data_IF_536001380865
#
_entry.id   IF_536001380865
#
_cell.length_a   1.000
_cell.length_b   1.000
_cell.length_c   1.000
_cell.angle_alpha   90.00
_cell.angle_beta   90.00
_cell.angle_gamma   90.00
#
_symmetry.space_group_name_H-M   'P 1'
#
loop_
_entity.id
_entity.type
_entity.pdbx_description
1 polymer ?
#
# COMPACT_ATOMS: atom_id res chain seq x y z
N UNK A 1 -63.89 77.59 -8.78
CA UNK A 1 -62.61 76.83 -9.21
C UNK A 1 -62.49 75.81 -9.28
N UNK A 2 -63.35 74.49 -9.81
CA UNK A 2 -63.73 73.01 -9.58
C UNK A 2 -62.38 72.24 -9.96
N UNK A 3 -61.72 71.57 -9.67
CA UNK A 3 -60.35 70.75 -9.77
C UNK A 3 -61.20 69.15 -10.10
N UNK A 4 -60.93 68.92 -11.35
CA UNK A 4 -61.47 67.32 -11.81
C UNK A 4 -60.28 66.51 -11.47
N UNK A 5 -60.67 65.57 -10.64
CA UNK A 5 -59.55 64.27 -10.40
C UNK A 5 -59.83 63.42 -11.68
N UNK A 6 -58.44 63.28 -12.02
CA UNK A 6 -58.62 62.02 -13.82
C UNK A 6 -58.54 61.07 -12.77
N UNK A 7 -59.00 59.88 -12.08
CA UNK A 7 -58.98 58.25 -12.36
C UNK A 7 -58.51 57.63 -13.68
N UNK A 8 -56.50 57.36 -13.39
CA UNK A 8 -56.18 56.04 -14.22
C UNK A 8 -56.20 54.61 -14.04
N UNK A 9 -57.05 54.14 -14.55
CA UNK A 9 -57.23 52.74 -14.20
C UNK A 9 -55.66 52.28 -15.22
N UNK A 10 -55.07 51.12 -14.72
CA UNK A 10 -54.09 50.65 -14.78
C UNK A 10 -54.16 49.07 -14.89
N UNK A 11 -53.95 48.28 -16.63
CA UNK A 11 -54.17 47.05 -16.30
C UNK A 11 -53.18 45.85 -15.84
N UNK A 12 -53.54 45.08 -14.91
CA UNK A 12 -52.65 44.45 -14.16
C UNK A 12 -52.72 42.97 -15.30
N UNK A 13 -51.19 42.57 -16.10
CA UNK A 13 -50.91 42.09 -16.46
C UNK A 13 -50.44 41.05 -15.91
N UNK A 14 -51.32 39.51 -15.91
CA UNK A 14 -50.95 38.40 -14.78
C UNK A 14 -49.93 37.54 -15.48
N UNK A 15 -48.83 37.68 -15.13
CA UNK A 15 -47.81 36.77 -16.03
C UNK A 15 -47.72 35.33 -15.14
N UNK A 16 -48.36 34.16 -16.00
CA UNK A 16 -48.74 33.13 -15.34
C UNK A 16 -46.80 32.37 -16.21
N UNK A 17 -46.58 31.78 -15.08
CA UNK A 17 -44.91 31.26 -14.86
C UNK A 17 -45.28 29.19 -15.06
N UNK A 18 -45.18 29.21 -16.28
CA UNK A 18 -45.09 27.81 -16.38
C UNK A 18 -43.95 27.16 -15.68
N UNK A 19 -43.85 26.42 -14.74
CA UNK A 19 -42.82 25.53 -14.05
C UNK A 19 -43.13 24.21 -14.73
N UNK A 20 -41.96 24.06 -15.47
CA UNK A 20 -41.82 23.33 -15.94
C UNK A 20 -41.14 21.82 -15.33
N UNK A 21 -41.71 20.91 -15.13
CA UNK A 21 -40.60 19.97 -14.10
C UNK A 21 -39.31 19.67 -14.40
N UNK A 22 -38.40 19.90 -13.84
CA UNK A 22 -37.09 19.86 -14.04
C UNK A 22 -36.94 18.15 -13.70
N UNK A 23 -36.48 17.66 -15.09
CA UNK A 23 -36.19 16.08 -14.87
C UNK A 23 -34.78 15.88 -14.44
N UNK A 24 -34.53 15.16 -13.19
CA UNK A 24 -33.67 15.26 -12.51
C UNK A 24 -32.49 14.26 -13.41
N UNK A 25 -31.56 14.76 -13.98
CA UNK A 25 -30.60 14.45 -14.42
C UNK A 25 -29.64 13.45 -13.40
N UNK A 26 -30.06 11.92 -14.02
CA UNK A 26 -29.36 10.66 -13.10
C UNK A 26 -27.83 11.01 -13.38
N UNK A 27 -27.23 11.26 -12.83
CA UNK A 27 -25.79 10.72 -12.52
C UNK A 27 -25.40 9.55 -12.65
N UNK A 28 -24.85 9.64 -14.45
CA UNK A 28 -24.60 8.43 -14.91
C UNK A 28 -22.99 8.21 -13.74
N UNK A 29 -22.87 7.32 -13.54
CA UNK A 29 -21.85 6.26 -12.56
C UNK A 29 -20.96 6.36 -13.42
N UNK A 30 -19.68 7.40 -13.38
CA UNK A 30 -18.69 7.75 -14.55
C UNK A 30 -18.20 6.19 -14.05
N UNK A 31 -17.91 5.54 -14.78
CA UNK A 31 -16.98 4.36 -14.90
C UNK A 31 -15.69 4.12 -14.40
N UNK A 32 -15.41 3.61 -13.00
CA UNK A 32 -14.49 4.20 -12.62
C UNK A 32 -13.40 3.55 -13.40
N UNK A 33 -12.14 4.27 -14.21
CA UNK A 33 -11.15 3.70 -15.03
C UNK A 33 -10.24 3.09 -14.01
N UNK A 34 -9.56 1.97 -14.77
CA UNK A 34 -8.81 1.25 -13.90
C UNK A 34 -7.67 2.00 -13.46
N UNK A 35 -7.86 2.23 -11.74
CA UNK A 35 -6.38 2.46 -11.81
C UNK A 35 -5.02 2.20 -11.44
N UNK A 36 -4.06 3.12 -11.33
CA UNK A 36 -2.48 2.26 -11.64
C UNK A 36 -2.27 2.28 -9.54
N UNK A 37 -2.77 3.22 -9.32
CA UNK A 37 -2.75 4.32 -7.97
C UNK A 37 -3.74 3.68 -6.89
N UNK A 38 -3.19 3.41 -5.69
CA UNK A 38 -4.10 3.46 -4.28
C UNK A 38 -4.78 4.45 -3.82
N UNK A 39 -5.40 4.23 -3.32
CA UNK A 39 -6.78 5.15 -2.47
C UNK A 39 -5.92 5.67 -1.22
N UNK A 40 -6.50 7.42 -1.00
CA UNK A 40 -5.88 7.71 0.16
C UNK A 40 -6.89 7.13 1.16
N UNK A 41 -8.20 6.71 0.89
CA UNK A 41 -9.16 6.43 2.25
C UNK A 41 -8.63 4.46 2.32
N UNK A 42 -8.86 4.61 3.77
CA UNK A 42 -8.92 3.46 3.95
C UNK A 42 -9.93 2.58 3.87
N UNK A 43 -9.60 1.28 3.87
CA UNK A 43 -10.57 0.10 3.90
C UNK A 43 -11.52 0.14 4.93
N UNK A 44 -12.58 -0.27 4.71
CA UNK A 44 -13.54 -0.18 5.46
C UNK A 44 -13.03 0.84 6.71
N UNK A 45 -12.56 2.24 6.66
CA UNK A 45 -11.81 3.28 6.97
C UNK A 45 -11.11 2.43 8.48
N UNK A 46 -10.64 1.36 8.20
CA UNK A 46 -9.27 0.79 9.01
C UNK A 46 -8.28 1.14 8.43
N UNK A 47 -7.19 1.62 8.91
CA UNK A 47 -5.73 1.69 8.21
C UNK A 47 -4.89 0.53 8.40
N UNK A 48 -5.36 -0.39 9.33
CA UNK A 48 -4.65 -2.03 9.42
C UNK A 48 -4.69 -2.53 8.47
N UNK A 49 -6.27 -2.30 7.67
CA UNK A 49 -6.80 -3.33 5.66
C UNK A 49 -5.73 -2.52 4.98
N UNK A 50 -5.14 -1.44 5.24
CA UNK A 50 -4.28 -0.92 4.04
C UNK A 50 -5.89 -0.27 3.05
N UNK A 51 -5.27 0.34 1.69
CA UNK A 51 -5.90 1.75 1.40
C UNK A 51 -7.07 1.05 0.76
N UNK A 52 -8.41 1.43 0.70
CA UNK A 52 -9.56 0.97 -0.04
C UNK A 52 -9.59 0.15 -1.33
N UNK A 53 -9.10 1.39 -2.22
CA UNK A 53 -9.30 0.95 -3.74
C UNK A 53 -7.70 0.63 -3.68
N UNK A 54 -7.35 -0.55 -4.24
CA UNK A 54 -6.16 -0.87 -4.37
C UNK A 54 -5.80 -0.96 -6.20
N UNK A 55 -4.72 -0.33 -7.03
CA UNK A 55 -4.35 -0.78 -8.27
C UNK A 55 -4.50 -2.09 -8.71
N UNK A 56 -5.06 -2.00 -10.24
CA UNK A 56 -5.46 -3.27 -10.79
C UNK A 56 -4.29 -3.06 -12.03
N UNK A 57 -3.42 -2.34 -12.38
CA UNK A 57 -2.50 -1.96 -13.83
C UNK A 57 -1.34 -1.23 -12.88
N UNK A 58 -0.25 -1.44 -13.78
CA UNK A 58 1.14 -0.97 -13.38
C UNK A 58 1.71 -2.03 -12.66
N UNK A 59 3.07 -1.55 -12.16
CA UNK A 59 3.82 -2.30 -11.46
C UNK A 59 2.79 -3.22 -10.29
N UNK A 60 2.97 -2.12 -9.67
CA UNK A 60 1.62 -2.68 -8.25
C UNK A 60 0.12 -3.82 -8.68
N UNK A 61 0.05 -3.15 -9.51
CA UNK A 61 -1.42 -3.92 -9.87
C UNK A 61 -0.99 -5.19 -10.34
N UNK A 62 -0.24 -5.49 -11.07
CA UNK A 62 0.34 -6.88 -11.45
C UNK A 62 1.15 -8.18 -10.19
N UNK A 63 1.63 -7.19 -9.38
CA UNK A 63 2.09 -7.98 -8.31
C UNK A 63 1.01 -8.24 -7.28
N UNK A 64 -0.62 -7.21 -7.02
CA UNK A 64 -1.28 -7.72 -6.37
C UNK A 64 -2.65 -8.88 -7.03
N UNK A 65 -2.25 -9.35 -8.36
CA UNK A 65 -3.11 -10.69 -8.75
C UNK A 65 -2.83 -11.64 -7.83
N UNK A 66 -4.80 -11.51 -7.68
CA UNK A 66 -4.82 -12.88 -6.59
C UNK A 66 -4.14 -12.61 -5.66
N UNK A 67 -3.85 -11.73 -4.63
CA UNK A 67 -3.90 -11.08 -3.64
C UNK A 67 -5.57 -10.86 -3.03
N UNK A 68 -5.50 -11.21 -2.14
CA UNK A 68 -6.46 -11.51 -1.05
C UNK A 68 -6.43 -10.67 0.33
N UNK A 69 -6.49 -9.58 0.86
CA UNK A 69 -6.38 -8.35 1.77
C UNK A 69 -6.22 -9.17 3.31
N UNK A 70 -7.25 -10.22 3.34
CA UNK A 70 -7.23 -11.11 4.89
C UNK A 70 -7.11 -12.11 4.72
N UNK A 71 -6.77 -13.05 3.37
CA UNK A 71 -6.56 -14.28 2.83
C UNK A 71 -7.90 -15.14 2.89
N UNK A 72 -7.96 -16.05 3.85
CA UNK A 72 -9.44 -16.79 3.85
C UNK A 72 -9.86 -16.23 4.98
N UNK A 73 -9.58 -15.48 5.77
CA UNK A 73 -10.38 -14.89 7.24
C UNK A 73 -11.43 -13.95 7.01
N UNK A 74 -12.10 -13.70 7.74
CA UNK A 74 -13.19 -12.62 8.08
C UNK A 74 -12.17 -11.40 8.29
N UNK A 75 -12.22 -9.82 8.35
CA UNK A 75 -11.34 -8.84 8.62
C UNK A 75 -11.53 -8.85 10.14
N UNK A 76 -12.68 -8.90 10.97
CA UNK A 76 -12.24 -9.19 12.83
C UNK A 76 -11.43 -10.86 13.15
N UNK A 77 -11.62 -11.62 12.38
CA UNK A 77 -10.92 -12.79 12.90
C UNK A 77 -9.49 -12.93 12.23
N UNK A 78 -8.95 -12.10 11.10
CA UNK A 78 -7.72 -11.81 10.33
C UNK A 78 -6.91 -10.65 11.60
N UNK A 79 -7.63 -9.36 12.04
CA UNK A 79 -7.26 -8.65 13.35
C UNK A 79 -6.68 -9.11 14.39
N UNK A 80 -7.58 -10.09 14.79
CA UNK A 80 -7.74 -10.88 16.12
C UNK A 80 -6.35 -12.09 15.81
N UNK A 81 -6.17 -12.05 14.59
CA UNK A 81 -5.15 -13.21 14.91
C UNK A 81 -3.47 -12.84 14.65
N UNK A 82 -3.57 -11.14 14.34
CA UNK A 82 -2.02 -10.99 13.88
C UNK A 82 -2.07 -9.67 14.02
N UNK A 83 -2.99 -8.91 14.75
CA UNK A 83 -2.71 -8.04 15.60
C UNK A 83 -2.89 -7.86 16.99
N UNK A 84 -2.21 -7.26 17.52
CA UNK A 84 -1.70 -6.97 18.77
C UNK A 84 -1.89 -5.39 19.50
N UNK A 85 -2.47 -5.46 20.75
CA UNK A 85 -2.54 -3.82 21.43
C UNK A 85 -0.74 -3.87 22.50
N UNK A 86 -0.65 -4.75 22.14
CA UNK A 86 0.65 -4.62 22.78
C UNK A 86 1.55 -5.56 22.07
N UNK A 87 2.00 -6.02 20.79
CA UNK A 87 3.05 -6.36 19.95
C UNK A 87 4.17 -5.69 19.50
N UNK A 88 4.06 -4.48 19.53
CA UNK A 88 5.08 -3.65 19.67
C UNK A 88 5.81 -2.97 20.54
N UNK A 89 6.52 -4.26 21.34
CA UNK A 89 7.35 -3.20 22.70
C UNK A 89 6.19 -2.76 23.84
N UNK A 90 4.72 -3.60 24.35
CA UNK A 90 3.84 -3.06 24.95
C UNK A 90 3.33 -1.82 24.46
N UNK A 91 3.06 -1.55 22.77
CA UNK A 91 2.07 -1.13 21.91
C UNK A 91 1.62 -1.66 21.00
N UNK A 92 0.07 -1.11 20.35
CA UNK A 92 -0.10 -1.66 19.32
C UNK A 92 0.55 -2.17 18.40
N UNK A 93 0.31 -2.97 17.33
CA UNK A 93 1.19 -3.52 16.29
C UNK A 93 1.05 -4.93 16.11
N UNK A 94 1.63 -5.13 15.15
CA UNK A 94 1.52 -6.61 14.06
C UNK A 94 2.13 -7.35 14.83
N UNK A 95 1.64 -8.78 14.76
CA UNK A 95 2.12 -9.62 15.40
C UNK A 95 3.20 -10.35 14.16
N UNK A 96 3.98 -9.99 13.65
CA UNK A 96 5.27 -10.82 13.02
C UNK A 96 5.46 -12.19 12.88
N UNK A 97 5.86 -12.87 11.58
CA UNK A 97 6.44 -14.18 11.94
C UNK A 97 7.72 -14.28 12.75
N UNK A 98 7.99 -15.55 13.35
CA UNK A 98 9.16 -15.55 14.10
C UNK A 98 10.42 -15.56 13.12
N UNK A 99 11.81 -15.91 13.08
CA UNK A 99 12.81 -15.98 12.25
C UNK A 99 12.99 -15.05 11.16
N UNK A 100 13.05 -13.92 11.51
CA UNK A 100 12.72 -12.67 10.37
C UNK A 100 11.44 -13.14 9.44
N UNK A 101 10.83 -13.98 9.50
CA UNK A 101 9.71 -13.95 8.73
C UNK A 101 10.50 -14.96 7.43
N UNK A 102 11.50 -15.84 7.38
CA UNK A 102 11.81 -16.81 7.08
C UNK A 102 10.90 -18.44 7.17
N UNK A 103 11.27 -19.29 6.32
CA UNK A 103 10.59 -20.58 6.61
C UNK A 103 11.93 -21.56 7.18
N UNK A 104 11.41 -21.71 8.39
CA UNK A 104 12.26 -22.76 9.55
C UNK A 104 12.39 -24.85 8.87
N UNK A 105 13.21 -25.04 9.22
CA UNK A 105 13.23 -26.21 9.58
C UNK A 105 12.57 -26.78 10.92
N UNK A 106 12.28 -27.79 10.79
CA UNK A 106 11.15 -28.70 11.86
C UNK A 106 12.28 -27.92 13.78
N UNK A 107 13.13 -27.56 13.43
CA UNK A 107 13.92 -27.68 14.71
C UNK A 107 13.80 -25.89 15.06
N UNK A 108 13.25 -24.96 14.13
CA UNK A 108 13.22 -23.72 14.66
C UNK A 108 14.40 -22.92 13.41
N UNK A 109 15.17 -23.33 12.78
CA UNK A 109 16.03 -22.98 12.11
C UNK A 109 15.86 -22.39 11.09
N UNK A 110 15.98 -20.91 10.63
CA UNK A 110 16.05 -20.50 9.41
C UNK A 110 16.60 -20.95 8.04
N UNK A 111 15.94 -21.28 7.04
CA UNK A 111 16.03 -21.32 5.94
C UNK A 111 16.89 -19.83 5.22
N UNK A 112 17.89 -19.60 5.16
CA UNK A 112 18.73 -18.75 4.52
C UNK A 112 20.04 -18.94 3.99
N UNK A 113 20.68 -17.99 3.58
CA UNK A 113 21.73 -18.16 2.89
C UNK A 113 22.38 -16.75 2.55
N UNK A 114 23.85 -16.94 2.56
CA UNK A 114 24.17 -15.48 2.11
C UNK A 114 24.49 -15.24 0.41
N UNK A 115 23.41 -13.99 0.09
CA UNK A 115 23.68 -13.85 -1.66
C UNK A 115 24.46 -12.45 -1.52
N UNK A 116 25.14 -12.27 -2.26
CA UNK A 116 25.63 -11.02 -3.16
C UNK A 116 24.44 -10.46 -4.09
N UNK A 117 23.79 -9.03 -4.06
CA UNK A 117 23.28 -8.58 -5.38
C UNK A 117 24.43 -8.10 -6.29
N UNK A 118 24.70 -8.30 -7.43
CA UNK A 118 25.67 -7.75 -7.78
C UNK A 118 24.91 -6.24 -8.86
N UNK A 119 25.79 -5.44 -9.54
CA UNK A 119 24.91 -3.73 -9.96
C UNK A 119 24.17 -4.69 -11.73
N UNK A 120 23.05 -3.84 -12.02
CA UNK A 120 21.80 -3.69 -12.24
C UNK A 120 21.07 -5.02 -12.58
N UNK A 121 20.68 -5.89 -10.76
CA UNK A 121 19.48 -6.26 -10.98
C UNK A 121 18.61 -5.20 -10.31
N UNK A 122 17.29 -5.46 -10.70
CA UNK A 122 16.53 -4.67 -9.99
C UNK A 122 15.97 -5.58 -8.58
N UNK A 123 15.49 -4.83 -7.44
CA UNK A 123 14.54 -4.96 -6.04
C UNK A 123 14.04 -4.18 -5.81
N UNK A 124 13.11 -4.60 -5.19
CA UNK A 124 11.73 -3.67 -4.77
C UNK A 124 11.66 -3.88 -3.40
N UNK A 125 10.91 -3.38 -2.84
CA UNK A 125 10.45 -3.43 -1.75
C UNK A 125 8.90 -2.31 -1.19
N UNK A 126 7.69 -3.05 -0.67
CA UNK A 126 6.77 -1.88 0.09
C UNK A 126 7.17 -1.67 1.63
N UNK A 127 6.61 -0.62 2.03
CA UNK A 127 6.80 -0.06 3.22
C UNK A 127 8.15 1.17 3.31
N UNK A 128 8.40 1.59 4.36
CA UNK A 128 9.33 2.82 4.58
C UNK A 128 10.69 2.61 4.02
N UNK A 129 11.28 3.11 3.88
CA UNK A 129 13.11 2.59 3.04
C UNK A 129 13.50 2.76 4.73
N UNK A 130 13.32 3.07 5.95
CA UNK A 130 13.87 2.60 7.10
C UNK A 130 14.04 1.04 7.25
N UNK A 131 12.94 0.53 6.78
CA UNK A 131 12.95 -1.17 6.30
C UNK A 131 14.25 -1.47 6.20
N UNK A 132 14.58 -2.93 6.57
CA UNK A 132 15.79 -3.83 6.03
C UNK A 132 15.81 -4.93 5.12
N UNK A 133 14.34 -4.92 4.73
CA UNK A 133 14.02 -6.43 4.12
C UNK A 133 13.42 -5.86 2.59
N UNK A 134 14.05 -6.79 1.53
CA UNK A 134 14.07 -6.32 -0.11
C UNK A 134 13.37 -7.39 -0.59
N UNK A 135 12.78 -7.67 -2.10
CA UNK A 135 12.61 -8.54 -2.82
C UNK A 135 13.67 -8.81 -3.65
N UNK A 136 13.10 -9.35 -4.83
CA UNK A 136 13.56 -9.29 -6.37
C UNK A 136 12.32 -8.96 -7.09
N UNK A 137 12.44 -7.97 -7.71
CA UNK A 137 11.21 -7.14 -8.40
C UNK A 137 10.20 -7.81 -9.15
N UNK A 138 8.95 -7.44 -8.75
CA UNK A 138 7.83 -8.09 -9.57
C UNK A 138 7.61 -9.46 -9.28
N UNK A 139 7.92 -9.68 -8.00
CA UNK A 139 7.21 -11.21 -6.90
C UNK A 139 5.76 -10.71 -6.21
N UNK A 140 4.39 -12.09 -6.67
CA UNK A 140 3.43 -11.48 -6.27
C UNK A 140 3.09 -11.07 -4.80
N UNK A 141 2.60 -9.80 -4.49
CA UNK A 141 2.51 -9.63 -3.11
C UNK A 141 2.10 -10.67 -2.01
N UNK A 142 1.27 -11.34 -2.69
CA UNK A 142 0.72 -12.46 -1.62
C UNK A 142 2.36 -13.31 -0.98
N UNK A 143 2.61 -13.48 -1.85
CA UNK A 143 4.19 -14.01 -1.60
C UNK A 143 5.64 -13.02 -0.65
N UNK A 144 5.30 -12.14 -0.50
CA UNK A 144 5.62 -11.49 0.42
C UNK A 144 5.48 -11.69 2.09
N UNK A 145 4.02 -12.41 2.10
CA UNK A 145 3.51 -11.90 3.78
C UNK A 145 3.65 -10.55 4.07
N UNK A 146 3.27 -9.84 4.19
CA UNK A 146 3.86 -8.36 4.93
C UNK A 146 2.08 -8.13 5.24
N UNK A 147 1.63 -7.31 5.85
CA UNK A 147 0.23 -7.08 6.45
C UNK A 147 -0.23 -5.60 5.41
N UNK A 148 -1.47 -5.60 5.05
CA UNK A 148 -2.76 -5.05 4.07
C UNK A 148 -2.01 -3.30 4.52
N UNK A 149 -1.79 -2.80 5.11
CA UNK A 149 -1.16 -2.18 5.97
C UNK A 149 -0.11 -1.28 5.44
N UNK A 150 0.76 -2.60 4.30
CA UNK A 150 2.30 -1.97 3.74
C UNK A 150 2.09 -1.42 2.14
N UNK A 151 0.77 -1.49 1.84
CA UNK A 151 0.48 -0.98 0.79
C UNK A 151 -0.10 0.91 1.24
N UNK A 152 0.24 1.36 2.84
CA UNK A 152 -0.42 2.51 2.85
C UNK A 152 0.86 3.42 2.69
N UNK A 153 0.66 4.48 2.05
CA UNK A 153 1.83 5.76 1.67
C UNK A 153 1.37 7.08 1.91
N UNK A 154 2.19 8.13 2.02
CA UNK A 154 1.91 9.34 1.75
C UNK A 154 2.77 9.91 0.23
N UNK A 155 2.71 10.20 -0.44
CA UNK A 155 1.18 10.13 -1.20
C UNK A 155 0.80 8.85 -1.56
N UNK A 156 -0.67 8.55 -0.82
CA UNK A 156 -1.38 7.13 -1.14
C UNK A 156 -1.05 6.81 -2.96
N UNK A 157 -0.99 7.73 -3.91
CA UNK A 157 -1.07 6.92 -4.97
C UNK A 157 0.17 5.82 -4.99
N UNK A 158 1.69 6.04 -4.56
CA UNK A 158 3.02 5.18 -5.02
C UNK A 158 2.55 3.74 -3.97
N UNK A 159 1.21 3.64 -3.63
CA UNK A 159 1.24 2.40 -2.47
C UNK A 159 2.09 1.79 -1.97
N UNK A 160 2.69 2.44 -1.49
CA UNK A 160 4.41 2.36 -0.60
C UNK A 160 5.02 1.40 -1.29
N UNK A 161 5.10 1.55 -2.25
CA UNK A 161 6.02 0.91 -3.33
C UNK A 161 7.40 1.26 -4.04
N UNK A 162 8.84 0.62 -3.58
CA UNK A 162 9.88 1.26 -3.83
C UNK A 162 10.44 0.24 -4.60
N UNK A 163 10.78 1.26 -6.00
CA UNK A 163 11.78 0.39 -7.00
C UNK A 163 13.20 0.69 -6.62
N UNK A 164 13.97 -0.33 -7.13
CA UNK A 164 15.82 0.21 -7.17
C UNK A 164 16.43 -0.43 -7.91
N UNK A 165 17.31 -0.34 -8.73
CA UNK A 165 18.56 -0.73 -9.47
C UNK A 165 19.74 -0.87 -8.59
N UNK A 166 20.46 -1.75 -8.05
CA UNK A 166 21.65 -2.36 -7.93
C UNK A 166 22.73 -1.19 -8.28
N UNK A 167 23.10 -0.54 -7.74
CA UNK A 167 25.00 0.32 -8.36
C UNK A 167 25.93 -0.32 -7.61
N UNK A 168 26.58 -0.88 -6.37
CA UNK A 168 27.40 -0.89 -6.05
C UNK A 168 26.96 -2.99 -5.33
N UNK A 169 27.79 -3.91 -5.82
CA UNK A 169 27.46 -4.95 -4.51
C UNK A 169 27.72 -5.41 -3.60
N UNK A 170 26.46 -6.00 -2.82
CA UNK A 170 26.43 -5.67 -1.62
C UNK A 170 25.99 -7.06 -1.15
N UNK A 171 26.34 -7.52 0.43
CA UNK A 171 25.40 -8.85 0.44
C UNK A 171 24.49 -9.17 1.28
N UNK A 172 23.82 -9.71 1.55
CA UNK A 172 22.01 -9.96 2.00
C UNK A 172 21.90 -11.38 2.86
N UNK A 173 21.38 -12.00 3.62
CA UNK A 173 20.68 -12.85 3.29
C UNK A 173 19.66 -13.33 3.11
N UNK A 174 19.40 -14.42 2.47
CA UNK A 174 18.47 -14.42 1.14
C UNK A 174 17.56 -15.55 1.54
N UNK A 175 16.51 -15.81 1.39
CA UNK A 175 15.82 -17.20 2.03
C UNK A 175 14.01 -17.08 1.50
N UNK A 176 13.14 -18.44 1.88
CA UNK A 176 12.08 -18.29 1.12
C UNK A 176 11.47 -17.43 2.84
N UNK A 177 9.99 -17.14 2.00
CA UNK A 177 9.15 -16.18 3.22
C UNK A 177 8.22 -17.35 3.49
N UNK A 178 7.86 -17.15 5.07
CA UNK A 178 6.62 -18.27 5.96
C UNK A 178 6.02 -17.84 5.35
N UNK A 179 4.32 -18.16 5.32
CA UNK A 179 3.48 -18.23 5.13
C UNK A 179 2.85 -17.06 6.68
N UNK A 180 2.34 -16.02 6.31
CA UNK A 180 1.88 -15.53 7.04
C UNK A 180 0.72 -14.03 6.51
N UNK A 181 0.17 -13.41 7.67
CA UNK A 181 -1.02 -12.85 7.06
C UNK A 181 -2.04 -13.38 6.41
N UNK A 182 -2.33 -14.61 6.42
CA UNK A 182 -3.31 -15.35 5.97
C UNK A 182 -2.28 -15.24 4.25
N UNK A 183 -1.60 -14.87 3.72
CA UNK A 183 -1.35 -15.68 2.70
C UNK A 183 0.39 -16.71 2.60
N UNK A 184 0.15 -17.06 1.16
CA UNK A 184 0.63 -17.84 1.11
C UNK A 184 2.25 -18.18 0.97
N UNK A 185 3.33 -16.90 1.15
CA UNK A 185 4.12 -17.31 1.53
C UNK A 185 5.27 -17.55 0.17
N UNK A 186 6.02 -17.97 0.61
CA UNK A 186 7.28 -18.95 -0.20
C UNK A 186 8.22 -17.67 -1.41
N UNK A 187 7.46 -16.41 -1.64
CA UNK A 187 8.00 -15.60 -2.44
C UNK A 187 10.04 -15.20 -1.27
N UNK A 188 11.04 -14.80 -2.91
CA UNK A 188 12.44 -14.67 -1.86
C UNK A 188 12.62 -13.41 -1.42
N UNK A 189 13.08 -13.20 -0.06
CA UNK A 189 13.28 -11.71 0.52
C UNK A 189 14.74 -11.93 1.01
N UNK A 190 15.55 -10.63 0.77
CA UNK A 190 16.43 -9.88 0.98
C UNK A 190 16.65 -9.01 2.67
N UNK A 191 17.73 -10.03 3.70
CA UNK A 191 17.69 -8.76 4.61
C UNK A 191 18.66 -8.52 4.11
N UNK A 192 19.01 -7.10 5.07
CA UNK A 192 19.87 -6.49 5.29
C UNK A 192 20.46 -6.75 6.47
N UNK A 193 21.97 -6.79 6.27
CA UNK A 193 22.89 -6.90 7.92
C UNK A 193 23.85 -5.87 7.85
N UNK A 194 24.11 -5.39 8.88
CA UNK A 194 24.95 -4.48 9.16
C UNK A 194 26.98 -5.27 9.06
N UNK A 195 26.63 -6.53 9.58
CA UNK A 195 27.76 -7.78 9.29
C UNK A 195 28.28 -7.72 7.94
N UNK A 196 27.28 -7.89 7.08
CA UNK A 196 27.65 -8.10 5.57
C UNK A 196 27.90 -6.90 5.13
N UNK A 197 27.53 -5.74 5.48
CA UNK A 197 27.64 -4.33 4.10
C UNK A 197 28.91 -3.49 4.79
N UNK A 198 30.15 -3.68 4.74
CA UNK A 198 31.12 -2.71 5.20
C UNK A 198 30.72 -0.95 5.23
N UNK A 199 31.03 -0.74 6.26
CA UNK A 199 30.55 0.68 6.69
C UNK A 199 29.11 1.45 7.13
N UNK A 200 28.07 0.03 7.14
CA UNK A 200 27.02 -0.08 7.17
C UNK A 200 26.91 0.24 8.92
N UNK A 201 25.85 1.26 9.34
CA UNK A 201 25.01 1.43 10.90
C UNK A 201 25.04 0.53 11.40
N UNK A 202 24.93 -0.04 12.65
CA UNK A 202 24.36 -0.98 13.79
C UNK A 202 23.12 -1.53 12.68
N UNK A 203 22.32 -0.16 12.62
CA UNK A 203 20.74 -0.80 11.81
C UNK A 203 20.74 -0.17 10.53
N UNK A 204 21.26 -0.99 9.51
CA UNK A 204 21.28 -0.78 8.17
C UNK A 204 19.64 -0.78 7.56
N UNK A 205 19.66 0.02 6.81
CA UNK A 205 17.99 0.52 6.25
C UNK A 205 18.30 0.72 4.75
N UNK A 206 17.49 0.51 3.82
CA UNK A 206 17.19 0.98 2.23
C UNK A 206 17.44 2.55 1.87
N UNK A 207 17.50 2.76 2.83
CA UNK A 207 17.82 4.67 3.06
C UNK A 207 18.76 4.43 3.07
N UNK A 208 19.83 4.07 3.84
CA UNK A 208 21.29 4.58 3.95
C UNK A 208 21.49 3.77 2.73
N UNK A 209 21.53 2.51 1.90
CA UNK A 209 21.99 2.49 0.77
C UNK A 209 22.28 2.97 -0.25
N UNK A 210 20.82 3.73 -0.40
CA UNK A 210 20.60 4.54 -1.06
C UNK A 210 21.68 5.63 -1.26
N UNK A 211 21.32 6.35 -0.23
CA UNK A 211 22.38 7.54 0.26
C UNK A 211 23.82 7.38 0.02
N UNK A 212 24.28 6.20 0.39
CA UNK A 212 25.47 5.77 -0.17
C UNK A 212 25.54 4.88 -1.19
N UNK A 213 25.05 4.99 -2.24
CA UNK A 213 25.35 5.06 -3.71
C UNK A 213 24.83 3.55 -4.13
N UNK A 214 24.67 2.87 -3.08
CA UNK A 214 24.39 1.31 -3.36
C UNK A 214 23.42 1.01 -4.16
N UNK A 215 21.90 1.26 -3.63
CA UNK A 215 20.81 1.72 -5.06
C UNK A 215 20.68 2.52 -5.68
N UNK A 216 19.85 2.49 -6.73
CA UNK A 216 19.41 4.33 -7.65
C UNK A 216 17.95 3.83 -7.42
N UNK A 217 17.05 5.15 -6.82
CA UNK A 217 15.41 4.58 -7.09
C UNK A 217 15.11 4.57 -8.44
N UNK A 218 14.56 3.48 -9.24
CA UNK A 218 14.00 3.74 -10.46
C UNK A 218 12.52 3.90 -11.01
#
# INVERSE_FOLDING_TARGET
>A
MRLRLRLFVAPLAAVVALLAPGVPASAAAAGATPSNECSAADHHGDPRLGPEDLPITGPVGRELIGYKRTGNLSEDKFLATYYSPTANNGSPGWIYPPANGYVTLPDGTPIEFELTLYPNQNIDRYGSEYGSFLAPEGLPYATRSIPPQSLDSNPAATCNYHDYKVLKPFKVHAGPIAPWFGQPGYGLQYQLDAALVPGGPARLNVLWLVDNGYLARI
#
